data_IF_162102092331
#
_entry.id   IF_162102092331
#
_cell.length_a   1.000
_cell.length_b   1.000
_cell.length_c   1.000
_cell.angle_alpha   90.00
_cell.angle_beta   90.00
_cell.angle_gamma   90.00
#
_symmetry.space_group_name_H-M   'P 1'
#
loop_
_entity.id
_entity.type
_entity.pdbx_description
1 polymer ?
#
# COMPACT_ATOMS: atom_id res chain seq x y z
N UNK A 1 -14.02 -10.36 10.48
CA UNK A 1 -13.12 -10.30 8.87
C UNK A 1 -11.99 -10.40 8.81
N UNK A 2 -11.68 -11.63 8.42
CA UNK A 2 -10.15 -12.46 8.22
C UNK A 2 -9.09 -11.61 8.41
N UNK A 3 -8.15 -11.17 8.96
CA UNK A 3 -7.66 -10.04 9.39
C UNK A 3 -6.11 -10.27 8.30
N UNK A 4 -6.17 -12.04 7.76
CA UNK A 4 -4.76 -12.23 6.49
C UNK A 4 -5.12 -11.81 4.87
N UNK A 5 -6.78 -11.95 5.14
CA UNK A 5 -7.13 -11.52 3.79
C UNK A 5 -7.27 -9.90 3.39
N UNK A 6 -7.77 -9.32 4.30
CA UNK A 6 -7.69 -7.93 3.76
C UNK A 6 -6.09 -7.38 3.90
N UNK A 7 -4.97 -7.81 4.65
CA UNK A 7 -3.74 -7.53 4.43
C UNK A 7 -3.15 -7.82 3.25
N UNK A 8 -3.49 -9.21 2.55
CA UNK A 8 -3.04 -9.64 1.55
C UNK A 8 -3.42 -9.02 0.29
N UNK A 9 -5.16 -8.89 0.49
CA UNK A 9 -5.26 -7.88 -0.64
C UNK A 9 -5.00 -6.38 -0.89
N UNK A 10 -4.51 -5.74 0.37
CA UNK A 10 -4.04 -4.19 0.23
C UNK A 10 -2.57 -4.21 -0.35
N UNK A 11 -1.46 -5.50 -0.10
CA UNK A 11 -0.07 -5.61 -0.40
C UNK A 11 0.01 -5.86 -1.92
N UNK A 12 -1.24 -7.06 -2.08
CA UNK A 12 -1.54 -7.35 -3.56
C UNK A 12 -1.92 -6.02 -4.57
N UNK A 13 -2.57 -4.94 -4.16
CA UNK A 13 -3.47 -4.14 -4.62
C UNK A 13 -1.94 -3.00 -4.49
N UNK A 14 -1.22 -2.48 -3.72
CA UNK A 14 0.09 -1.69 -3.16
C UNK A 14 0.76 -2.20 -4.29
N UNK A 15 1.17 -3.54 -4.44
CA UNK A 15 2.60 -4.35 -5.46
C UNK A 15 2.02 -3.72 -7.00
N UNK A 16 0.63 -3.88 -7.02
CA UNK A 16 -0.08 -3.46 -8.63
C UNK A 16 0.47 -2.10 -8.72
N UNK A 17 -0.12 -1.68 -8.11
CA UNK A 17 -0.01 0.35 -7.98
C UNK A 17 1.89 0.33 -8.36
N UNK A 18 2.50 0.08 -7.61
CA UNK A 18 4.31 0.10 -7.72
C UNK A 18 4.48 -0.46 -9.35
N UNK A 19 3.70 -1.34 -9.55
CA UNK A 19 4.22 -2.14 -10.73
C UNK A 19 4.04 -1.16 -12.10
N UNK A 20 2.61 -0.79 -12.01
CA UNK A 20 1.79 0.34 -12.80
C UNK A 20 2.99 1.62 -12.92
N UNK A 21 3.23 2.08 -11.84
CA UNK A 21 3.80 3.52 -11.56
C UNK A 21 4.96 3.30 -11.80
N UNK A 22 5.74 2.42 -11.46
CA UNK A 22 7.50 2.00 -12.18
C UNK A 22 7.24 2.01 -13.96
N UNK A 23 6.00 1.09 -14.55
CA UNK A 23 6.31 1.69 -16.10
C UNK A 23 6.14 2.53 -16.45
N UNK A 24 5.52 3.54 -15.75
CA UNK A 24 5.47 5.30 -16.15
C UNK A 24 5.75 5.92 -15.62
N UNK A 25 7.35 5.62 -14.76
CA UNK A 25 8.17 6.65 -14.30
C UNK A 25 8.51 7.45 -14.71
N UNK A 26 8.59 7.90 -15.85
CA UNK A 26 9.23 8.92 -16.91
C UNK A 26 8.46 9.96 -16.92
N UNK A 27 7.07 9.63 -16.51
CA UNK A 27 6.17 10.97 -16.33
C UNK A 27 5.89 11.27 -14.86
N UNK A 28 6.04 12.28 -14.83
CA UNK A 28 6.14 12.71 -13.00
C UNK A 28 4.65 11.73 -12.16
N UNK A 29 3.43 11.62 -12.89
CA UNK A 29 2.62 11.14 -12.35
C UNK A 29 2.76 9.73 -12.29
N UNK A 30 3.43 8.83 -12.92
CA UNK A 30 4.26 7.51 -12.09
C UNK A 30 5.26 7.71 -10.89
N UNK A 31 5.55 8.49 -10.78
CA UNK A 31 6.28 9.07 -9.77
C UNK A 31 5.20 8.93 -8.47
N UNK A 32 4.46 9.51 -8.47
CA UNK A 32 2.80 9.86 -7.57
C UNK A 32 2.12 8.69 -7.02
N UNK A 33 2.08 7.72 -8.44
CA UNK A 33 1.46 6.72 -8.22
C UNK A 33 2.28 5.60 -7.38
N UNK A 34 3.37 5.74 -7.80
CA UNK A 34 4.57 4.76 -7.09
C UNK A 34 4.11 5.42 -5.29
N UNK A 35 4.04 6.52 -5.31
CA UNK A 35 3.96 7.23 -3.68
C UNK A 35 2.86 6.57 -3.28
N UNK A 36 1.57 6.56 -3.97
CA UNK A 36 0.67 5.67 -3.44
C UNK A 36 0.07 4.29 -3.09
N UNK A 37 0.87 3.72 -3.68
CA UNK A 37 1.37 2.55 -3.52
C UNK A 37 2.09 2.17 -2.18
N UNK A 38 3.08 2.99 -1.80
CA UNK A 38 3.73 2.95 -0.46
C UNK A 38 3.03 3.24 0.20
N UNK A 39 2.43 4.57 0.38
CA UNK A 39 1.25 4.92 1.33
C UNK A 39 0.43 4.12 1.72
N UNK A 40 -0.14 2.74 0.60
CA UNK A 40 -1.21 2.03 0.86
C UNK A 40 -0.71 0.98 1.52
N UNK A 41 0.66 0.45 1.57
CA UNK A 41 1.60 -0.39 2.62
C UNK A 41 1.59 0.18 3.98
N UNK A 42 1.73 1.35 4.26
CA UNK A 42 2.29 2.23 5.30
C UNK A 42 1.02 2.43 6.48
N UNK A 43 -0.58 2.33 5.50
CA UNK A 43 -1.48 2.30 6.11
C UNK A 43 -1.86 1.28 7.15
N UNK A 44 -1.15 -0.43 6.53
CA UNK A 44 -1.55 -1.19 6.95
C UNK A 44 -0.81 -1.40 8.54
N UNK A 45 0.79 -0.94 8.76
CA UNK A 45 1.14 -0.52 9.25
C UNK A 45 1.00 0.41 10.95
N UNK A 46 0.08 1.42 10.55
CA UNK A 46 -0.48 2.22 11.22
C UNK A 46 -1.47 1.28 11.92
N UNK A 47 -2.25 0.67 11.06
CA UNK A 47 -3.74 0.18 11.58
C UNK A 47 -3.33 -0.80 12.81
N UNK A 48 -2.03 -1.67 12.45
CA UNK A 48 -1.53 -2.67 13.10
C UNK A 48 -0.91 -2.18 14.68
N UNK A 49 -0.28 -0.79 14.40
CA UNK A 49 0.53 -0.11 15.32
C UNK A 49 -1.16 0.24 16.66
N UNK A 50 -1.85 0.75 15.72
CA UNK A 50 -2.90 1.30 16.67
C UNK A 50 -3.92 0.04 17.29
N UNK A 51 -3.94 -0.96 16.81
CA UNK A 51 -4.42 -2.00 17.27
C UNK A 51 -3.63 -2.65 18.36
N UNK A 52 -2.38 -2.52 18.38
CA UNK A 52 -1.52 -2.49 19.38
C UNK A 52 -1.29 -1.75 20.67
N UNK A 53 -1.47 -0.50 20.33
CA UNK A 53 -1.88 0.65 21.18
C UNK A 53 -2.70 0.73 21.87
N UNK A 54 -4.00 0.42 21.05
CA UNK A 54 -5.73 1.05 21.84
C UNK A 54 -6.15 -0.61 22.72
N UNK A 55 -5.17 -1.77 23.00
CA UNK A 55 -5.70 -2.84 23.95
C UNK A 55 -4.24 -2.66 24.93
#
# INVERSE_FOLDING_TARGET
>A
MDSILVTLAIIVFGMFMLGIGYTIRERGTGVLLMWIGVLSMLSIITYRIYLATSV
#
